data_IF_872200174614
#
_entry.id   IF_872200174614
#
_cell.length_a   1.000
_cell.length_b   1.000
_cell.length_c   1.000
_cell.angle_alpha   90.00
_cell.angle_beta   90.00
_cell.angle_gamma   90.00
#
_symmetry.space_group_name_H-M   'P 1'
#
loop_
_entity.id
_entity.type
_entity.pdbx_description
1 polymer ?
#
# COMPACT_ATOMS: atom_id res chain seq x y z
N UNK A 1 -22.32 14.94 -8.73
CA UNK A 1 -22.84 14.50 -7.07
C UNK A 1 -21.54 13.47 -7.20
N UNK A 2 -20.54 12.92 -6.84
CA UNK A 2 -19.48 11.95 -6.32
C UNK A 2 -19.85 12.05 -4.95
N UNK A 3 -20.39 10.89 -4.57
CA UNK A 3 -20.56 9.83 -3.80
C UNK A 3 -19.05 9.81 -2.76
N UNK A 4 -18.97 10.23 -1.52
CA UNK A 4 -17.91 10.89 -1.23
C UNK A 4 -17.68 9.39 -0.59
N UNK A 5 -16.31 8.76 -0.95
CA UNK A 5 -16.22 7.32 0.10
C UNK A 5 -15.55 7.86 1.66
N UNK A 6 -16.65 7.89 2.49
CA UNK A 6 -16.14 7.67 4.04
C UNK A 6 -15.70 6.56 4.61
N UNK A 7 -15.65 5.45 3.64
CA UNK A 7 -14.92 4.47 3.81
C UNK A 7 -13.38 4.59 4.26
N UNK A 8 -12.88 4.40 5.12
CA UNK A 8 -11.12 4.20 5.64
C UNK A 8 -11.26 3.48 4.93
N UNK A 9 -10.05 2.84 3.73
CA UNK A 9 -9.37 2.34 3.33
C UNK A 9 -8.30 1.29 4.40
N UNK A 10 -8.77 -0.01 4.55
CA UNK A 10 -7.73 -0.89 5.73
C UNK A 10 -6.25 -0.41 5.32
N UNK A 11 -5.81 0.16 6.44
CA UNK A 11 -4.32 0.01 6.15
C UNK A 11 -3.61 -0.18 6.85
N UNK A 12 -2.07 -0.67 6.72
CA UNK A 12 -1.57 -1.52 7.35
C UNK A 12 -0.41 -0.62 7.99
N UNK A 13 -0.16 -0.56 9.14
CA UNK A 13 0.58 0.46 10.05
C UNK A 13 0.31 1.87 9.54
N UNK A 14 -0.54 2.16 9.26
CA UNK A 14 -1.14 3.48 8.79
C UNK A 14 -0.64 4.10 7.24
N UNK A 15 -0.35 2.59 6.70
CA UNK A 15 0.10 2.68 5.06
C UNK A 15 -0.70 1.91 4.54
N UNK A 16 -1.56 2.48 2.91
CA UNK A 16 -1.94 1.65 2.01
C UNK A 16 -0.66 0.51 1.49
N UNK A 17 -1.23 -0.49 1.81
CA UNK A 17 -0.55 -2.13 0.46
C UNK A 17 -1.06 -1.97 -0.05
N UNK A 18 -0.36 -1.49 -1.80
CA UNK A 18 -0.93 -1.90 -3.01
C UNK A 18 -0.11 -3.23 -3.77
N UNK A 19 -0.73 -3.92 -3.99
CA UNK A 19 -0.33 -5.18 -4.95
C UNK A 19 -0.55 -4.71 -6.23
N UNK A 20 0.38 -4.62 -7.42
CA UNK A 20 0.31 -4.34 -8.81
C UNK A 20 0.77 -5.39 -9.44
N UNK A 21 0.88 -5.61 -10.74
CA UNK A 21 1.34 -6.06 -11.66
C UNK A 21 1.54 -5.81 -12.99
N UNK A 22 2.78 -6.04 -13.48
CA UNK A 22 3.07 -5.73 -15.58
C UNK A 22 3.34 -7.20 -15.65
N UNK A 23 2.57 -7.25 -16.48
CA UNK A 23 2.85 -9.01 -16.96
C UNK A 23 3.42 -10.18 -16.35
N UNK A 24 4.10 -10.50 -16.09
CA UNK A 24 4.45 -11.27 -15.05
C UNK A 24 5.72 -11.02 -13.95
N UNK A 25 5.93 -9.74 -13.93
CA UNK A 25 6.02 -9.39 -12.39
C UNK A 25 5.19 -8.57 -11.59
N UNK A 26 5.56 -8.97 -10.36
CA UNK A 26 4.81 -8.30 -9.53
C UNK A 26 5.38 -7.37 -8.62
N UNK A 27 4.37 -6.17 -7.78
CA UNK A 27 4.82 -5.17 -7.37
C UNK A 27 4.54 -4.81 -5.84
N UNK A 28 5.02 -5.13 -4.55
CA UNK A 28 4.62 -4.33 -3.44
C UNK A 28 4.67 -2.97 -3.49
N UNK A 29 3.57 -2.09 -3.04
CA UNK A 29 3.98 -0.65 -2.47
C UNK A 29 3.45 -0.08 -1.41
N UNK A 30 3.86 0.44 -0.70
CA UNK A 30 3.68 0.83 0.66
C UNK A 30 3.25 2.18 0.58
N UNK A 31 2.05 3.11 0.63
CA UNK A 31 2.03 4.30 0.51
C UNK A 31 1.21 4.70 1.79
N UNK A 32 1.89 5.73 2.65
CA UNK A 32 1.42 6.15 3.72
C UNK A 32 0.04 7.27 3.67
N UNK A 33 -0.13 6.99 4.30
CA UNK A 33 -2.17 7.61 4.75
C UNK A 33 -2.20 8.32 5.54
N UNK A 34 -1.25 9.28 5.80
CA UNK A 34 -1.23 10.25 6.96
C UNK A 34 -2.40 11.43 6.97
N UNK A 35 -2.44 12.31 7.94
CA UNK A 35 -3.23 13.09 7.93
C UNK A 35 -3.33 14.14 7.12
N UNK A 36 -2.24 15.14 6.81
CA UNK A 36 -1.52 16.33 6.11
C UNK A 36 -1.81 15.52 4.81
N UNK A 37 -1.75 14.32 4.42
CA UNK A 37 -2.40 13.65 2.82
C UNK A 37 -3.48 13.73 3.09
N UNK A 38 -4.47 13.25 3.69
CA UNK A 38 -6.03 13.29 3.68
C UNK A 38 -6.23 15.29 3.70
N UNK A 39 -5.42 16.24 4.42
CA UNK A 39 -5.96 17.47 3.76
C UNK A 39 -5.41 18.01 2.78
N UNK A 40 -4.14 17.59 2.24
CA UNK A 40 -4.18 18.24 1.00
C UNK A 40 -5.17 17.70 -0.45
N UNK A 41 -5.33 16.26 0.23
CA UNK A 41 -6.81 15.87 -0.81
C UNK A 41 -7.89 16.77 -0.75
N UNK A 42 -8.32 17.10 0.59
CA UNK A 42 -9.12 18.28 0.74
C UNK A 42 -9.14 19.28 0.59
N UNK A 43 -8.12 19.70 -0.06
CA UNK A 43 -7.55 21.58 -0.77
C UNK A 43 -7.33 22.20 0.63
N UNK A 44 -6.52 21.54 1.52
CA UNK A 44 -5.83 22.46 3.06
C UNK A 44 -4.55 22.89 1.73
N UNK A 45 -3.95 23.77 2.26
CA UNK A 45 -2.82 24.35 1.57
C UNK A 45 -1.95 23.30 2.13
N UNK A 46 -0.73 23.05 0.79
CA UNK A 46 0.64 21.70 0.89
C UNK A 46 1.59 22.14 1.74
N UNK A 47 1.53 21.08 2.70
CA UNK A 47 3.19 21.78 3.34
C UNK A 47 3.97 20.57 2.46
N UNK A 48 5.37 20.72 3.15
CA UNK A 48 6.35 19.82 2.32
C UNK A 48 6.11 17.96 2.74
N UNK A 49 5.83 17.64 3.61
CA UNK A 49 5.44 16.47 4.21
C UNK A 49 3.85 15.67 3.57
N UNK A 50 3.20 16.79 3.07
CA UNK A 50 1.48 16.80 2.46
C UNK A 50 1.34 15.80 1.45
N UNK A 51 2.42 15.56 0.37
CA UNK A 51 2.42 14.93 -0.67
C UNK A 51 2.71 13.29 -0.43
N UNK A 52 2.28 12.65 -1.49
CA UNK A 52 2.38 10.81 -0.98
C UNK A 52 3.62 10.56 -1.84
N UNK A 53 4.84 10.10 -1.08
CA UNK A 53 5.43 9.31 -1.22
C UNK A 53 5.91 7.39 -1.52
N UNK A 54 5.73 6.99 -2.45
CA UNK A 54 5.28 5.58 -2.24
C UNK A 54 6.40 4.60 -2.02
N UNK A 55 6.27 3.68 -1.57
CA UNK A 55 7.97 3.21 -1.28
C UNK A 55 7.61 1.02 -2.21
N UNK A 56 8.37 1.14 -3.33
CA UNK A 56 7.67 0.21 -3.92
C UNK A 56 9.28 -0.77 -3.75
N UNK A 57 8.51 -2.03 -3.63
CA UNK A 57 9.23 -2.69 -3.46
C UNK A 57 9.33 -4.51 -4.82
N UNK A 58 9.95 -4.57 -5.28
CA UNK A 58 9.76 -5.77 -6.69
C UNK A 58 11.32 -5.82 -7.59
N UNK A 59 10.69 -6.49 -8.94
CA UNK A 59 9.82 -7.36 -8.77
C UNK A 59 9.93 -8.59 -8.49
N UNK A 60 8.44 -9.10 -8.10
CA UNK A 60 8.77 -10.64 -8.15
C UNK A 60 7.94 -11.20 -9.64
N UNK A 61 8.74 -12.32 -9.92
CA UNK A 61 8.59 -12.66 -10.76
C UNK A 61 7.81 -14.04 -11.32
N UNK A 62 6.32 -14.09 -11.54
CA UNK A 62 5.68 -15.24 -11.76
C UNK A 62 5.95 -16.39 -12.48
N UNK A 63 6.44 -16.46 -13.19
CA UNK A 63 7.47 -17.81 -13.80
C UNK A 63 8.25 -17.85 -12.44
N UNK A 64 9.07 -17.46 -11.60
CA UNK A 64 9.94 -17.90 -11.07
C UNK A 64 9.60 -18.89 -9.68
N UNK A 65 9.39 -19.74 -9.56
CA UNK A 65 8.44 -20.44 -8.23
C UNK A 65 9.32 -19.95 -7.03
N UNK A 66 10.75 -19.82 -7.15
CA UNK A 66 11.25 -19.46 -5.58
C UNK A 66 11.02 -18.02 -5.22
N UNK A 67 10.67 -17.00 -6.16
CA UNK A 67 10.11 -15.43 -5.77
C UNK A 67 8.74 -15.63 -5.57
N UNK A 68 7.72 -16.28 -6.03
CA UNK A 68 6.46 -16.80 -5.67
C UNK A 68 6.59 -17.10 -4.66
N UNK A 69 7.38 -17.87 -3.83
CA UNK A 69 7.16 -18.39 -2.57
C UNK A 69 8.16 -17.40 -1.46
N UNK A 70 9.36 -16.67 -2.04
CA UNK A 70 9.43 -15.65 -0.79
C UNK A 70 8.20 -14.28 -1.24
N UNK A 71 7.34 -14.12 -2.25
CA UNK A 71 6.53 -13.14 -2.27
C UNK A 71 5.27 -14.41 -1.67
N UNK A 72 5.24 -15.24 -0.98
CA UNK A 72 4.24 -15.33 -0.65
C UNK A 72 4.13 -15.09 0.96
N UNK A 73 5.38 -15.74 1.51
CA UNK A 73 5.77 -15.33 2.78
C UNK A 73 5.75 -14.11 3.13
N UNK A 74 6.00 -13.12 2.06
CA UNK A 74 6.02 -11.60 2.92
C UNK A 74 4.53 -11.72 2.77
N UNK A 75 3.71 -11.97 2.33
CA UNK A 75 2.57 -11.62 1.75
C UNK A 75 1.73 -12.95 3.36
N UNK A 76 2.14 -13.35 3.72
CA UNK A 76 1.72 -14.34 4.84
C UNK A 76 2.19 -13.76 6.28
N UNK A 77 3.22 -12.82 6.24
CA UNK A 77 3.95 -12.07 7.39
C UNK A 77 2.91 -10.85 7.43
N UNK A 78 2.69 -10.11 6.62
CA UNK A 78 1.91 -9.08 6.50
C UNK A 78 0.42 -9.55 7.15
N UNK A 79 -0.52 -10.72 6.18
CA UNK A 79 -1.35 -10.75 6.61
C UNK A 79 -1.36 -11.18 8.30
N UNK A 80 -0.75 -12.08 9.11
CA UNK A 80 -0.38 -12.34 10.39
C UNK A 80 -0.08 -10.86 11.16
N UNK A 81 0.59 -9.97 11.00
CA UNK A 81 1.00 -8.44 11.49
C UNK A 81 -0.52 -8.18 11.54
N UNK A 82 -1.21 -8.13 10.36
CA UNK A 82 -2.30 -7.30 10.55
C UNK A 82 -3.42 -7.90 11.06
N UNK A 83 -3.31 -9.22 11.30
CA UNK A 83 -4.10 -9.72 12.08
C UNK A 83 -4.27 -9.66 13.72
N UNK A 84 -2.82 -10.17 14.42
CA UNK A 84 -2.21 -9.55 15.54
C UNK A 84 -2.33 -8.39 15.79
N UNK A 85 -2.49 -7.33 15.03
CA UNK A 85 -3.04 -5.75 15.50
C UNK A 85 -4.32 -5.66 16.07
N UNK A 86 -5.55 -6.35 15.40
CA UNK A 86 -6.57 -6.19 16.24
C UNK A 86 -7.31 -6.82 17.22
#
# INVERSE_FOLDING_TARGET
MVERINAQPPTFNNHLLLVSQDRHEIYLTFAPYTQAYKGYLGGEEAKADSFLVMKTFGPWRTCDPAQMNDFGHILLAIDLVAKGAA
#
